data_IF_838206676935
#
_entry.id   IF_838206676935
#
_cell.length_a   1.000
_cell.length_b   1.000
_cell.length_c   1.000
_cell.angle_alpha   90.00
_cell.angle_beta   90.00
_cell.angle_gamma   90.00
#
_symmetry.space_group_name_H-M   'P 1'
#
loop_
_entity.id
_entity.type
_entity.pdbx_description
1 polymer ?
#
# COMPACT_ATOMS: atom_id res chain seq x y z
N UNK A 1 -8.24 -6.16 -22.61
CA UNK A 1 -9.22 -5.59 -22.39
C UNK A 1 -9.39 -4.26 -22.26
N UNK A 2 -9.12 -3.21 -23.42
CA UNK A 2 -9.17 -2.24 -22.89
C UNK A 2 -9.51 -0.65 -22.38
N UNK A 3 -9.02 0.56 -21.90
CA UNK A 3 -10.05 1.48 -20.86
C UNK A 3 -11.21 1.70 -21.56
N UNK A 4 -11.77 2.04 -22.51
CA UNK A 4 -12.90 2.63 -23.33
C UNK A 4 -13.88 1.66 -22.89
N UNK A 5 -13.30 0.19 -23.52
CA UNK A 5 -14.30 -1.04 -22.68
C UNK A 5 -14.67 -1.18 -21.47
N UNK A 6 -13.34 -0.82 -21.00
CA UNK A 6 -13.66 -0.98 -19.72
C UNK A 6 -14.97 -0.04 -18.92
N UNK A 7 -14.65 1.22 -19.52
CA UNK A 7 -15.53 2.02 -18.74
C UNK A 7 -16.99 2.15 -19.26
N UNK A 8 -17.21 1.33 -20.89
CA UNK A 8 -18.62 1.00 -21.10
C UNK A 8 -18.93 0.22 -20.20
N UNK A 9 -18.41 -0.82 -20.10
CA UNK A 9 -19.01 -2.35 -19.45
C UNK A 9 -19.71 -1.80 -17.92
N UNK A 10 -18.23 -0.97 -17.12
CA UNK A 10 -18.32 -0.57 -15.79
C UNK A 10 -19.51 0.18 -15.48
N UNK A 11 -20.18 1.47 -16.30
CA UNK A 11 -20.90 1.72 -16.36
C UNK A 11 -22.56 1.49 -16.74
N UNK A 12 -22.66 0.23 -17.30
CA UNK A 12 -24.08 -0.51 -17.40
C UNK A 12 -23.73 -1.38 -16.57
N UNK A 13 -22.60 -2.14 -15.69
CA UNK A 13 -22.89 -3.21 -14.61
C UNK A 13 -23.87 -2.48 -13.63
N UNK A 14 -25.03 -3.43 -13.14
CA UNK A 14 -25.99 -3.28 -12.03
C UNK A 14 -25.79 -3.86 -10.64
N UNK A 15 -24.63 -4.77 -11.01
CA UNK A 15 -24.36 -5.73 -9.50
C UNK A 15 -22.29 -5.07 -9.55
N UNK A 16 -22.39 -4.94 -8.27
CA UNK A 16 -20.98 -4.64 -7.48
C UNK A 16 -20.18 -5.67 -7.66
N UNK A 17 -20.74 -7.28 -7.43
CA UNK A 17 -20.50 -7.89 -8.02
C UNK A 17 -19.48 -8.41 -9.64
N UNK A 18 -20.32 -7.88 -10.38
CA UNK A 18 -19.72 -8.00 -11.76
C UNK A 18 -18.94 -6.66 -12.65
N UNK A 19 -18.95 -5.72 -11.30
CA UNK A 19 -18.19 -4.73 -11.41
C UNK A 19 -16.31 -5.15 -10.77
N UNK A 20 -16.83 -5.52 -9.83
CA UNK A 20 -15.41 -6.14 -9.34
C UNK A 20 -14.80 -7.65 -10.30
N UNK A 21 -15.42 -8.08 -10.63
CA UNK A 21 -15.34 -9.11 -11.62
C UNK A 21 -14.52 -8.43 -12.93
N UNK A 22 -15.17 -7.63 -13.44
CA UNK A 22 -14.69 -6.76 -14.85
C UNK A 22 -13.61 -6.23 -14.36
N UNK A 23 -12.90 -5.64 -13.18
CA UNK A 23 -11.82 -5.07 -12.94
C UNK A 23 -10.53 -6.40 -12.07
N UNK A 24 -11.32 -7.56 -12.15
CA UNK A 24 -10.62 -8.64 -11.92
C UNK A 24 -9.55 -8.70 -12.86
N UNK A 25 -10.84 -8.86 -13.90
CA UNK A 25 -10.18 -9.74 -15.43
C UNK A 25 -9.34 -8.11 -16.08
N UNK A 26 -9.75 -6.96 -15.96
CA UNK A 26 -8.82 -6.06 -16.38
C UNK A 26 -7.24 -5.83 -15.97
N UNK A 27 -7.34 -6.53 -14.60
CA UNK A 27 -5.95 -6.45 -13.81
C UNK A 27 -5.36 -7.66 -14.25
N UNK A 28 -5.92 -8.78 -14.17
CA UNK A 28 -5.19 -10.39 -14.96
C UNK A 28 -4.92 -10.45 -16.62
N UNK A 29 -5.32 -9.56 -17.36
CA UNK A 29 -5.13 -9.02 -18.49
C UNK A 29 -4.05 -8.16 -18.79
N UNK A 30 -3.41 -7.48 -17.97
CA UNK A 30 -2.19 -6.61 -17.45
C UNK A 30 -1.03 -7.53 -16.40
N UNK A 31 -1.74 -8.78 -16.28
CA UNK A 31 -0.61 -9.52 -15.54
C UNK A 31 -0.18 -9.71 -13.79
N UNK A 32 -1.37 -9.23 -13.46
CA UNK A 32 -1.33 -8.88 -12.07
C UNK A 32 -2.48 -10.06 -11.68
N UNK A 33 -2.25 -11.06 -10.39
CA UNK A 33 -2.43 -12.18 -9.97
C UNK A 33 -3.26 -11.86 -9.21
N UNK A 34 -3.02 -10.61 -8.00
CA UNK A 34 -4.09 -10.18 -7.27
C UNK A 34 -4.48 -9.31 -6.79
N UNK A 35 -5.81 -8.50 -6.08
CA UNK A 35 -6.52 -7.63 -6.31
C UNK A 35 -7.09 -7.20 -5.33
N UNK A 36 -6.88 -6.16 -4.81
CA UNK A 36 -8.08 -5.38 -4.16
C UNK A 36 -8.48 -4.54 -3.95
N UNK A 37 -9.80 -4.09 -3.72
CA UNK A 37 -10.70 -3.10 -3.59
C UNK A 37 -11.13 -2.90 -2.60
N UNK A 38 -10.65 -1.08 -1.91
CA UNK A 38 -11.25 -1.31 -0.56
C UNK A 38 -11.78 0.14 -0.66
N UNK A 39 -12.84 0.54 0.30
CA UNK A 39 -13.44 2.06 0.74
C UNK A 39 -12.87 2.18 2.07
N UNK A 40 -11.94 3.48 2.10
CA UNK A 40 -11.22 3.22 2.81
C UNK A 40 -12.02 4.96 4.10
N UNK A 41 -12.81 5.56 3.26
CA UNK A 41 -13.41 6.89 3.83
C UNK A 41 -14.72 7.03 3.68
N UNK A 42 -15.53 5.83 3.73
CA UNK A 42 -16.99 5.64 3.43
C UNK A 42 -17.21 5.20 4.68
N UNK A 43 -18.49 5.95 5.93
CA UNK A 43 -18.52 5.22 6.78
C UNK A 43 -19.49 3.77 6.74
N UNK A 44 -19.91 3.50 5.76
CA UNK A 44 -20.98 2.30 5.49
C UNK A 44 -21.10 1.83 3.93
N UNK A 45 -19.37 1.40 3.44
CA UNK A 45 -19.37 1.27 1.80
C UNK A 45 -20.42 0.33 1.40
N UNK A 46 -21.22 0.12 0.05
CA UNK A 46 -21.93 -0.60 -0.23
C UNK A 46 -20.50 -2.13 -0.72
N UNK A 47 -20.62 -3.34 0.11
CA UNK A 47 -19.39 -4.24 -0.14
C UNK A 47 -20.26 -5.41 -0.44
N UNK A 48 -19.34 -6.59 -0.99
CA UNK A 48 -19.80 -7.99 -0.71
C UNK A 48 -19.89 -8.26 0.63
N UNK A 49 -20.84 -9.17 1.07
CA UNK A 49 -20.96 -9.62 2.20
C UNK A 49 -20.04 -10.52 2.94
N UNK A 50 -18.84 -11.56 2.00
CA UNK A 50 -18.06 -11.84 2.30
C UNK A 50 -16.90 -11.83 2.82
N UNK A 51 -16.70 -9.94 3.24
CA UNK A 51 -15.36 -8.94 3.69
C UNK A 51 -15.85 -8.38 4.33
N UNK A 52 -15.08 -8.44 5.56
CA UNK A 52 -15.05 -7.45 6.61
C UNK A 52 -14.43 -5.92 6.08
N UNK A 53 -15.11 -4.70 6.85
CA UNK A 53 -14.35 -3.02 6.30
C UNK A 53 -12.55 -2.74 6.81
N UNK A 54 -11.70 -2.64 5.97
CA UNK A 54 -12.70 -1.78 4.79
C UNK A 54 -12.62 -2.75 3.42
N UNK A 55 -12.59 -3.92 3.05
CA UNK A 55 -12.37 -4.71 1.74
C UNK A 55 -14.00 -4.15 1.28
N UNK A 56 -14.08 -3.80 0.16
CA UNK A 56 -15.17 -4.02 0.00
C UNK A 56 -15.47 -5.48 -1.59
N UNK A 57 -14.60 -5.42 -2.16
CA UNK A 57 -13.77 -7.06 -2.96
C UNK A 57 -12.40 -7.24 -2.80
N UNK A 58 -12.37 -8.66 -2.52
CA UNK A 58 -10.75 -8.99 -2.78
C UNK A 58 -10.19 -9.99 -3.54
N UNK A 59 -9.56 -10.23 -4.51
CA UNK A 59 -8.59 -11.26 -5.19
C UNK A 59 -7.31 -11.73 -4.01
N UNK A 60 -7.73 -12.22 -3.38
CA UNK A 60 -6.52 -12.38 -2.58
C UNK A 60 -6.96 -14.13 -1.95
N UNK A 61 -5.61 -14.99 -1.65
CA UNK A 61 -5.61 -16.22 -0.86
C UNK A 61 -6.62 -16.01 0.48
N UNK A 62 -7.20 -16.58 0.24
CA UNK A 62 -8.27 -16.89 1.54
C UNK A 62 -7.68 -16.69 3.10
N UNK A 63 -6.79 -17.45 2.90
CA UNK A 63 -5.65 -17.65 4.30
C UNK A 63 -4.78 -15.96 4.65
N UNK A 64 -4.53 -15.40 3.71
CA UNK A 64 -4.22 -14.24 3.69
C UNK A 64 -5.05 -13.11 4.15
N UNK A 65 -6.92 -12.98 3.21
CA UNK A 65 -7.51 -12.43 4.21
C UNK A 65 -7.73 -12.71 5.51
N UNK A 66 -8.19 -13.89 5.72
CA UNK A 66 -7.90 -14.11 7.31
C UNK A 66 -7.30 -13.61 8.22
N UNK A 67 -5.92 -13.75 7.75
CA UNK A 67 -4.39 -12.94 8.87
C UNK A 67 -4.34 -11.71 8.65
N UNK A 68 -4.73 -11.00 7.54
CA UNK A 68 -5.17 -9.73 7.35
C UNK A 68 -6.00 -9.05 8.00
N UNK A 69 -7.18 -9.24 8.15
CA UNK A 69 -8.10 -9.01 9.25
C UNK A 69 -8.35 -9.02 10.78
N UNK A 70 -7.74 -10.24 10.90
CA UNK A 70 -7.70 -11.00 11.96
C UNK A 70 -6.48 -9.94 12.66
N UNK A 71 -5.55 -9.37 12.41
CA UNK A 71 -4.22 -8.91 12.72
C UNK A 71 -4.56 -7.54 12.92
N UNK A 72 -5.55 -7.29 12.14
CA UNK A 72 -5.93 -5.80 12.19
C UNK A 72 -5.02 -4.96 11.24
N UNK A 73 -4.51 -5.63 9.92
CA UNK A 73 -3.04 -5.01 9.38
C UNK A 73 -3.81 -4.02 8.95
N UNK A 74 -4.88 -3.45 8.16
CA UNK A 74 -5.16 -2.30 7.57
C UNK A 74 -4.86 -0.81 8.59
N UNK A 75 -4.82 -1.31 9.79
CA UNK A 75 -4.21 0.03 10.72
C UNK A 75 -2.70 0.12 10.78
N UNK A 76 -2.41 -1.11 10.14
CA UNK A 76 -0.67 -0.44 9.74
C UNK A 76 -0.38 -0.65 8.44
N UNK A 77 -0.93 -0.71 7.62
CA UNK A 77 -0.78 -0.74 6.00
C UNK A 77 -0.31 0.46 5.86
N UNK A 78 0.86 0.54 4.52
CA UNK A 78 1.49 1.90 4.06
C UNK A 78 0.31 2.11 3.05
N UNK A 79 0.12 0.77 2.72
CA UNK A 79 -0.47 1.60 1.29
C UNK A 79 -1.99 2.23 1.15
N UNK A 80 -3.02 1.28 2.70
CA UNK A 80 -3.60 2.30 3.20
C UNK A 80 -3.63 3.37 4.26
N UNK A 81 -2.19 3.66 4.70
CA UNK A 81 -1.88 4.89 5.03
C UNK A 81 -1.67 6.24 4.04
N UNK A 82 -1.00 5.76 3.11
CA UNK A 82 -0.59 6.72 2.45
C UNK A 82 -1.57 7.24 1.35
N UNK A 83 -2.98 6.87 1.51
CA UNK A 83 -4.12 6.76 0.06
C UNK A 83 -4.04 8.66 -0.04
N UNK A 84 -3.73 7.90 -1.91
CA UNK A 84 -3.65 9.00 -2.87
C UNK A 84 -4.80 9.32 -4.27
N UNK A 85 -4.63 10.09 -4.50
CA UNK A 85 -5.56 10.58 -5.56
C UNK A 85 -4.18 10.02 -7.16
N UNK A 86 -3.36 9.95 -6.74
CA UNK A 86 -2.55 9.31 -7.97
C UNK A 86 -2.00 8.04 -7.50
N UNK A 87 -1.74 7.20 -8.34
CA UNK A 87 -1.08 5.76 -8.63
C UNK A 87 0.09 5.63 -8.16
N UNK A 88 0.32 4.74 -7.61
CA UNK A 88 1.88 5.02 -6.77
C UNK A 88 2.19 3.22 -6.56
N UNK A 89 3.25 3.24 -6.63
CA UNK A 89 4.15 1.69 -6.29
C UNK A 89 4.78 1.23 -4.92
N UNK A 90 4.23 0.09 -4.88
CA UNK A 90 4.51 -0.39 -3.57
C UNK A 90 5.67 -0.13 -2.96
N UNK A 91 6.64 -0.20 -3.92
CA UNK A 91 8.17 0.23 -3.34
C UNK A 91 8.22 1.68 -3.13
N UNK A 92 7.56 2.73 -3.98
CA UNK A 92 8.01 3.56 -3.38
C UNK A 92 7.63 4.22 -2.00
N UNK A 93 6.92 3.05 -1.63
CA UNK A 93 6.91 3.66 0.50
C UNK A 93 8.02 3.84 0.48
N UNK A 94 8.90 2.45 0.89
CA UNK A 94 9.93 2.17 1.68
C UNK A 94 11.12 3.58 0.83
N UNK A 95 10.65 3.87 -0.30
CA UNK A 95 11.98 5.10 -0.42
C UNK A 95 12.24 5.99 0.29
N UNK A 96 11.91 6.15 1.10
CA UNK A 96 12.02 7.18 2.39
C UNK A 96 12.91 6.60 3.21
N UNK A 97 13.00 5.22 3.03
CA UNK A 97 13.73 3.95 4.31
C UNK A 97 14.91 3.80 3.11
N UNK A 98 15.21 4.15 2.09
CA UNK A 98 16.19 3.52 1.76
C UNK A 98 16.84 5.50 1.36
N UNK A 99 16.23 6.31 1.60
CA UNK A 99 16.86 7.87 1.69
C UNK A 99 17.76 7.64 2.73
N UNK A 100 16.85 7.10 3.62
CA UNK A 100 17.76 7.08 5.02
C UNK A 100 18.90 6.15 5.17
N UNK A 101 18.70 5.08 4.69
CA UNK A 101 19.87 4.31 4.25
C UNK A 101 21.46 4.34 3.57
N UNK A 102 20.59 5.82 2.56
CA UNK A 102 22.05 6.48 2.12
C UNK A 102 22.19 7.36 2.72
N UNK A 103 22.09 7.75 3.94
CA UNK A 103 22.52 8.83 4.77
C UNK A 103 22.04 10.29 4.75
N UNK A 104 20.63 10.17 3.77
CA UNK A 104 20.08 11.37 3.70
C UNK A 104 19.16 12.00 4.87
N UNK A 105 19.39 12.99 4.95
CA UNK A 105 18.46 14.03 6.46
C UNK A 105 17.45 14.27 5.88
N UNK A 106 16.52 14.20 7.21
CA UNK A 106 15.12 14.59 7.04
C UNK A 106 14.38 15.59 6.45
N UNK A 107 15.71 16.80 5.79
CA UNK A 107 15.05 18.06 5.27
C UNK A 107 15.14 17.51 4.09
N UNK A 108 16.59 16.96 3.34
CA UNK A 108 16.95 16.67 1.77
C UNK A 108 15.71 15.45 1.40
N UNK A 109 15.21 14.27 2.26
CA UNK A 109 14.68 13.86 1.87
C UNK A 109 13.05 14.23 1.96
N UNK A 110 12.74 14.83 2.71
CA UNK A 110 11.52 16.26 2.20
C UNK A 110 11.33 16.69 1.28
N UNK A 111 12.32 17.42 0.39
CA UNK A 111 12.66 17.54 -0.89
C UNK A 111 12.39 16.76 -2.21
N UNK A 112 13.11 15.83 -1.90
CA UNK A 112 13.25 14.42 -2.64
C UNK A 112 11.81 13.97 -3.06
N UNK A 113 10.90 13.71 -1.90
CA UNK A 113 9.61 12.83 -1.85
C UNK A 113 8.65 14.03 -1.93
N UNK A 114 8.58 15.40 -1.98
CA UNK A 114 7.86 16.60 -1.83
C UNK A 114 6.93 16.26 -0.67
N UNK A 115 7.53 16.28 0.49
CA UNK A 115 6.21 16.47 1.56
C UNK A 115 7.41 16.93 2.72
N UNK A 116 6.49 17.58 3.80
CA UNK A 116 7.50 18.36 5.12
C UNK A 116 8.31 17.55 5.48
N UNK A 117 9.55 17.75 6.22
CA UNK A 117 10.43 17.20 7.04
C UNK A 117 9.74 16.59 8.41
N UNK A 118 8.57 17.39 9.08
CA UNK A 118 7.92 16.73 9.84
C UNK A 118 7.11 15.81 9.93
N UNK A 119 6.17 15.43 8.40
CA UNK A 119 6.04 14.35 8.17
C UNK A 119 7.00 12.96 7.88
N UNK A 120 8.14 13.49 7.22
CA UNK A 120 9.57 12.70 6.96
C UNK A 120 9.91 11.68 8.79
N UNK A 121 10.06 12.75 9.56
CA UNK A 121 10.36 12.02 10.88
C UNK A 121 9.34 11.37 11.81
N UNK A 122 7.79 11.90 11.47
CA UNK A 122 6.83 11.04 11.75
C UNK A 122 6.78 9.72 11.07
N UNK A 123 7.35 9.35 10.10
CA UNK A 123 7.09 8.24 9.16
C UNK A 123 8.78 6.98 9.94
N UNK A 124 9.50 8.03 10.04
CA UNK A 124 10.85 7.39 10.26
C UNK A 124 10.16 7.16 11.84
N UNK A 125 9.75 7.78 12.94
CA UNK A 125 9.66 7.28 13.95
C UNK A 125 8.72 6.07 14.38
N UNK A 126 7.76 6.00 13.42
CA UNK A 126 6.68 5.02 13.10
C UNK A 126 7.51 3.86 12.67
N UNK A 127 8.17 3.55 11.99
CA UNK A 127 9.28 2.60 11.28
C UNK A 127 10.30 2.01 12.08
N UNK A 128 10.87 3.42 12.89
CA UNK A 128 11.91 2.53 14.44
C UNK A 128 10.77 1.77 15.25
N UNK A 129 9.75 2.11 15.81
CA UNK A 129 9.36 1.55 16.71
C UNK A 129 8.28 0.25 16.06
N UNK A 130 8.00 -0.08 14.78
CA UNK A 130 7.73 -1.32 14.54
C UNK A 130 8.93 -2.05 14.40
N UNK A 131 10.16 -1.49 14.11
CA UNK A 131 11.28 -2.57 13.73
C UNK A 131 12.12 -2.84 15.01
N UNK A 132 11.47 -2.32 16.18
CA UNK A 132 12.10 -2.33 17.65
C UNK A 132 13.17 -1.60 17.75
N UNK A 133 13.77 -0.93 16.96
CA UNK A 133 15.07 0.35 16.82
C UNK A 133 14.56 1.63 17.70
N UNK A 134 15.61 2.05 18.30
CA UNK A 134 16.31 3.32 19.36
C UNK A 134 16.65 4.03 18.37
N UNK A 135 17.00 3.87 17.30
CA UNK A 135 17.81 5.05 16.26
C UNK A 135 17.36 4.71 14.91
N UNK A 136 17.34 6.02 14.07
CA UNK A 136 16.81 5.55 12.57
C UNK A 136 18.01 4.68 12.04
N UNK A 137 19.43 4.77 12.72
CA UNK A 137 20.69 3.76 12.04
C UNK A 137 20.28 2.47 12.05
N UNK A 138 20.11 1.68 13.86
CA UNK A 138 19.53 0.84 13.93
C UNK A 138 18.17 0.23 12.96
N UNK A 139 17.26 1.08 12.66
CA UNK A 139 16.24 1.07 12.03
C UNK A 139 16.27 0.62 10.47
N UNK A 140 17.37 1.21 9.91
CA UNK A 140 17.75 0.66 8.85
C UNK A 140 18.57 -0.71 8.52
N UNK A 141 18.66 -0.86 9.71
CA UNK A 141 20.01 -1.72 9.75
C UNK A 141 19.11 -3.46 10.13
N UNK A 142 18.62 -3.15 10.79
CA UNK A 142 17.07 -4.19 11.13
C UNK A 142 15.92 -4.39 10.00
N UNK A 143 15.90 -3.21 9.10
CA UNK A 143 15.26 -2.91 7.72
C UNK A 143 16.13 -3.97 6.40
N UNK A 144 17.53 -3.65 6.84
CA UNK A 144 18.67 -4.12 5.80
C UNK A 144 18.24 -5.84 5.49
N UNK A 145 18.28 -6.90 7.35
CA UNK A 145 18.63 -7.65 7.73
C UNK A 145 17.20 -8.80 7.15
N UNK A 146 16.07 -7.60 7.56
CA UNK A 146 15.14 -8.71 6.78
C UNK A 146 14.10 -8.28 5.02
N UNK A 147 15.54 -7.96 4.38
CA UNK A 147 15.09 -7.83 3.01
C UNK A 147 13.92 -6.30 2.93
N UNK A 148 13.92 -5.40 3.80
CA UNK A 148 13.14 -4.69 3.48
C UNK A 148 13.39 -3.63 2.80
N UNK A 149 14.69 -3.43 2.63
CA UNK A 149 15.39 -2.10 2.12
C UNK A 149 16.45 -2.94 0.62
N UNK A 150 16.03 -3.44 -0.42
CA UNK A 150 17.03 -4.11 -1.36
C UNK A 150 17.68 -2.52 -2.28
N UNK A 151 18.88 -2.95 -2.83
CA UNK A 151 19.42 -1.43 -2.71
C UNK A 151 20.06 -0.42 -2.07
N UNK A 152 20.85 -0.81 -1.15
CA UNK A 152 21.64 0.37 -0.48
C UNK A 152 23.34 -0.21 -0.98
N UNK A 153 23.69 0.70 -2.46
CA UNK A 153 24.81 0.25 -2.97
C UNK A 153 25.78 1.10 -1.75
N UNK A 154 26.68 0.94 -1.17
CA UNK A 154 27.79 1.21 0.52
C UNK A 154 28.52 1.66 -1.11
N UNK A 155 28.55 2.74 -1.41
CA UNK A 155 29.98 3.41 -1.92
C UNK A 155 31.23 3.33 -0.96
#
# INVERSE_FOLDING_TARGET
MNLFSFIECATRTQSLRSLFELLVKCASDEGFSEVFYGALNFAEPLRLPEYPPPAVAVKWPPEWCERYFRGKYYKIDPVVRRISTRPFLWDQLAEQHRLVAKGKSSWEIGRILHISENTVNFHLKNAMRRLGATSRIQAVIVAIRLNLILDVEVA
#
